data_IF_480726122157
#
_entry.id   IF_480726122157
#
_cell.length_a   1.000
_cell.length_b   1.000
_cell.length_c   1.000
_cell.angle_alpha   90.00
_cell.angle_beta   90.00
_cell.angle_gamma   90.00
#
_symmetry.space_group_name_H-M   'P 1'
#
loop_
_entity.id
_entity.type
_entity.pdbx_description
1 polymer ?
#
# COMPACT_ATOMS: atom_id res chain seq x y z
N UNK A 1 -1.27 -4.63 0.67
CA UNK A 1 -0.08 -3.66 -0.09
C UNK A 1 -0.54 -2.37 0.19
N UNK A 2 -0.15 -1.51 0.16
CA UNK A 2 -0.69 -0.19 0.54
C UNK A 2 0.65 1.13 0.07
N UNK A 3 -0.12 2.06 0.22
CA UNK A 3 1.06 3.35 -0.28
C UNK A 3 1.20 4.11 0.91
N UNK A 4 2.30 4.24 2.09
CA UNK A 4 2.70 5.57 3.05
C UNK A 4 3.26 6.44 2.54
N UNK A 5 2.79 7.87 2.57
CA UNK A 5 3.50 8.92 2.46
C UNK A 5 4.50 9.56 3.48
N UNK A 6 5.88 9.34 3.90
CA UNK A 6 6.10 10.01 4.67
C UNK A 6 6.09 11.55 4.36
N UNK A 7 5.27 12.34 5.16
CA UNK A 7 5.75 14.01 4.90
C UNK A 7 6.73 14.66 5.25
N UNK A 8 7.07 15.75 4.14
CA UNK A 8 8.11 16.61 4.26
C UNK A 8 9.48 15.84 3.70
N UNK A 9 10.06 15.95 2.83
CA UNK A 9 11.31 15.88 2.35
C UNK A 9 11.76 17.38 1.73
N UNK A 10 12.63 17.53 1.82
CA UNK A 10 13.67 18.89 1.35
C UNK A 10 13.45 18.62 -0.03
N UNK A 11 12.31 19.99 -0.55
CA UNK A 11 12.87 20.03 -1.69
C UNK A 11 14.04 19.81 -2.79
N UNK A 12 14.08 18.42 -3.75
CA UNK A 12 15.17 18.22 -4.45
C UNK A 12 15.44 19.18 -5.64
N UNK A 13 16.45 19.45 -5.85
CA UNK A 13 17.24 20.53 -6.54
C UNK A 13 16.75 20.12 -8.06
N UNK A 14 16.39 19.14 -8.29
CA UNK A 14 16.30 18.42 -9.55
C UNK A 14 15.02 17.80 -9.65
N UNK A 15 13.69 18.13 -10.59
CA UNK A 15 12.87 17.64 -10.68
C UNK A 15 11.78 17.73 -9.26
N UNK A 16 11.99 19.04 -8.75
CA UNK A 16 11.10 19.54 -7.61
C UNK A 16 9.52 19.26 -7.89
N UNK A 17 9.10 19.29 -8.91
CA UNK A 17 7.70 19.15 -8.94
C UNK A 17 6.98 17.78 -9.21
N UNK A 18 7.95 17.38 -9.47
CA UNK A 18 7.67 15.82 -9.13
C UNK A 18 7.24 15.25 -7.20
N UNK A 19 7.82 16.01 -6.54
CA UNK A 19 7.98 15.79 -5.34
C UNK A 19 6.76 16.28 -4.40
N UNK A 20 6.01 17.19 -5.39
CA UNK A 20 5.34 18.54 -4.59
C UNK A 20 3.85 17.46 -4.90
N UNK A 21 3.34 17.15 -3.18
CA UNK A 21 1.98 16.31 -3.03
C UNK A 21 1.00 17.52 -3.51
N UNK A 22 0.21 16.84 -4.37
CA UNK A 22 -1.51 17.33 -4.46
C UNK A 22 -1.89 17.67 -3.42
N UNK A 23 -2.09 16.61 -2.02
CA UNK A 23 -2.84 16.42 -1.00
C UNK A 23 -2.41 17.42 0.14
N UNK A 24 -0.69 17.64 0.29
CA UNK A 24 -0.10 17.89 1.21
C UNK A 24 0.81 18.96 0.76
N UNK A 25 1.26 20.80 1.81
CA UNK A 25 1.18 21.80 1.31
C UNK A 25 2.97 21.03 1.34
N UNK A 26 3.65 20.38 0.67
CA UNK A 26 5.29 20.08 0.74
C UNK A 26 5.35 19.14 -0.33
N UNK A 27 7.09 18.37 -0.18
CA UNK A 27 7.55 17.64 -0.69
C UNK A 27 6.97 15.98 -0.07
N UNK A 28 6.37 15.41 -0.86
CA UNK A 28 6.58 13.63 -0.05
C UNK A 28 6.82 12.91 -0.89
N UNK A 29 7.69 11.51 -0.19
CA UNK A 29 7.90 10.54 -0.91
C UNK A 29 6.46 9.14 -1.08
N UNK A 30 6.22 8.86 -2.10
CA UNK A 30 5.50 7.50 -2.31
C UNK A 30 6.13 6.03 -1.81
N UNK A 31 5.96 5.44 -0.63
CA UNK A 31 6.16 4.77 -0.32
C UNK A 31 5.46 3.32 -0.63
N UNK A 32 5.78 2.33 -1.56
CA UNK A 32 4.90 1.16 -1.94
C UNK A 32 5.53 -0.08 -0.25
N UNK A 33 4.66 -0.82 0.13
CA UNK A 33 4.75 -1.22 1.09
C UNK A 33 4.20 -2.79 0.77
N UNK A 34 4.11 -4.32 1.06
CA UNK A 34 3.83 -5.25 1.22
C UNK A 34 3.94 -5.71 2.64
N UNK A 35 3.26 -5.93 3.57
CA UNK A 35 2.96 -6.57 4.76
C UNK A 35 2.38 -8.18 4.84
N UNK A 36 2.75 -9.36 5.81
CA UNK A 36 1.71 -10.12 5.61
C UNK A 36 1.13 -9.60 7.53
N UNK A 37 0.07 -10.99 7.43
CA UNK A 37 -0.56 -11.10 8.55
C UNK A 37 0.08 -10.66 9.94
N UNK A 38 1.17 -11.22 10.19
CA UNK A 38 2.31 -10.94 11.26
C UNK A 38 2.76 -9.80 11.34
N UNK A 39 2.41 -8.71 10.48
CA UNK A 39 2.63 -7.49 10.32
C UNK A 39 4.29 -7.68 9.75
N UNK A 40 4.78 -8.24 8.91
CA UNK A 40 6.35 -8.27 8.69
C UNK A 40 6.28 -7.55 7.27
N UNK A 41 7.15 -6.75 7.11
CA UNK A 41 7.26 -6.13 6.17
C UNK A 41 7.56 -7.16 4.56
N UNK A 42 7.55 -7.84 3.75
CA UNK A 42 8.05 -9.00 2.54
C UNK A 42 8.32 -7.77 1.59
N UNK A 43 7.96 -6.53 1.46
CA UNK A 43 8.83 -5.40 0.77
C UNK A 43 8.59 -4.60 0.65
N UNK A 44 9.48 -3.28 0.16
CA UNK A 44 9.06 -1.72 0.83
C UNK A 44 10.06 -1.58 -0.54
N UNK A 45 9.21 -0.22 -1.70
CA UNK A 45 9.86 0.54 -2.68
C UNK A 45 9.42 2.09 -2.09
N UNK A 46 10.79 2.68 -1.73
CA UNK A 46 10.75 3.83 -1.20
C UNK A 46 11.69 5.18 -2.21
N UNK A 47 11.27 5.10 -3.44
CA UNK A 47 12.27 5.70 -4.22
C UNK A 47 11.27 6.26 -4.83
N UNK A 48 9.96 6.63 -4.85
CA UNK A 48 9.23 7.25 -5.64
C UNK A 48 9.10 8.64 -4.97
N UNK A 49 9.12 9.58 -6.40
CA UNK A 49 8.55 10.94 -5.81
C UNK A 49 6.74 11.04 -5.63
N UNK A 50 6.23 11.57 -4.02
CA UNK A 50 4.78 11.35 -3.72
C UNK A 50 3.64 11.96 -5.17
N UNK A 51 3.85 12.74 -5.51
CA UNK A 51 2.53 13.06 -6.83
C UNK A 51 2.64 11.74 -7.65
N UNK A 52 3.52 10.55 -7.50
CA UNK A 52 3.35 9.44 -8.32
C UNK A 52 2.12 8.72 -7.96
N UNK A 53 1.29 8.39 -8.86
CA UNK A 53 0.08 7.35 -8.69
C UNK A 53 0.50 6.01 -8.28
N UNK A 54 0.31 5.46 -7.30
CA UNK A 54 0.02 3.94 -7.00
C UNK A 54 0.08 3.03 -8.17
N UNK A 55 -0.84 2.86 -9.17
CA UNK A 55 -0.51 1.88 -9.95
C UNK A 55 0.75 2.25 -10.86
N UNK A 56 1.64 3.46 -10.78
CA UNK A 56 2.37 3.37 -11.52
C UNK A 56 3.82 2.82 -11.12
N UNK A 57 3.71 2.82 -9.25
CA UNK A 57 4.60 2.63 -8.15
C UNK A 57 4.88 0.90 -8.68
N UNK A 58 3.11 0.13 -8.82
CA UNK A 58 3.30 -1.28 -9.17
C UNK A 58 3.66 -1.37 -10.31
N UNK A 59 3.38 -0.85 -11.18
CA UNK A 59 3.88 -0.93 -12.75
C UNK A 59 5.41 -0.94 -12.66
N UNK A 60 5.99 -0.70 -12.01
CA UNK A 60 7.71 -0.56 -11.94
C UNK A 60 8.44 -1.34 -10.87
N UNK A 61 7.52 -2.34 -9.95
CA UNK A 61 7.82 -2.60 -8.93
C UNK A 61 8.65 -4.38 -9.22
N UNK A 62 9.85 -4.00 -8.45
CA UNK A 62 9.99 -5.78 -8.45
C UNK A 62 9.07 -6.88 -8.17
N UNK A 63 8.62 -6.81 -7.01
CA UNK A 63 7.29 -7.58 -6.72
C UNK A 63 5.85 -7.87 -7.72
N UNK A 64 5.78 -6.84 -8.24
CA UNK A 64 5.36 -6.83 -9.73
C UNK A 64 5.51 -8.21 -10.81
N UNK A 65 7.00 -8.06 -11.07
CA UNK A 65 7.42 -9.01 -11.79
C UNK A 65 7.73 -10.17 -11.33
N UNK A 66 8.05 -10.04 -9.91
CA UNK A 66 8.19 -11.89 -9.11
C UNK A 66 6.50 -12.19 -9.47
N UNK A 67 5.84 -11.51 -8.94
CA UNK A 67 4.22 -12.02 -8.79
C UNK A 67 4.08 -12.80 -10.05
N UNK A 68 4.00 -11.59 -11.36
CA UNK A 68 4.14 -12.09 -12.46
C UNK A 68 4.92 -13.95 -13.19
N UNK A 69 5.86 -13.44 -12.62
CA UNK A 69 6.79 -14.72 -12.74
C UNK A 69 6.61 -16.15 -12.36
N UNK A 70 5.61 -15.74 -10.99
CA UNK A 70 5.24 -16.72 -10.02
C UNK A 70 3.99 -17.39 -10.68
N UNK A 71 3.07 -16.71 -11.20
CA UNK A 71 1.85 -16.82 -12.06
C UNK A 71 1.89 -17.42 -13.28
N UNK A 72 2.75 -16.67 -14.35
CA UNK A 72 3.64 -17.57 -15.31
C UNK A 72 3.75 -19.23 -15.02
N UNK A 73 4.55 -19.27 -13.84
CA UNK A 73 5.23 -20.72 -13.85
C UNK A 73 3.88 -21.70 -12.91
N UNK A 74 2.87 -20.85 -13.04
CA UNK A 74 1.63 -21.93 -12.68
C UNK A 74 1.37 -21.52 -11.05
N UNK A 75 1.48 -20.74 -10.74
CA UNK A 75 1.23 -20.54 -9.12
C UNK A 75 -0.34 -19.83 -8.89
N UNK A 76 -1.27 -19.82 -8.57
CA UNK A 76 -2.55 -20.18 -8.18
C UNK A 76 -2.93 -19.62 -6.73
N UNK A 77 -1.81 -19.48 -5.94
CA UNK A 77 -2.41 -20.06 -4.78
C UNK A 77 -2.13 -18.30 -4.02
N UNK A 78 -1.30 -17.21 -4.61
CA UNK A 78 -0.33 -16.34 -3.90
C UNK A 78 -1.26 -15.23 -4.52
N UNK A 79 -1.99 -14.00 -3.80
CA UNK A 79 -2.19 -13.13 -4.16
C UNK A 79 -2.26 -11.92 -3.06
N UNK A 80 -1.88 -10.38 -3.66
CA UNK A 80 -1.53 -9.20 -3.36
C UNK A 80 -3.32 -9.21 -2.84
N UNK A 81 -3.11 -8.09 -1.79
CA UNK A 81 -4.49 -7.24 -1.66
C UNK A 81 -4.11 -6.02 -1.70
N UNK A 82 -4.39 -5.16 -2.82
CA UNK A 82 -4.55 -3.78 -2.90
C UNK A 82 -5.69 -2.78 -2.78
N UNK A 83 -5.23 -1.68 -3.30
CA UNK A 83 -6.22 -0.66 -2.98
C UNK A 83 -7.05 -0.43 -3.91
N UNK A 84 -7.56 0.15 -4.41
CA UNK A 84 -8.60 1.12 -5.39
C UNK A 84 -7.43 1.75 -6.95
N UNK A 85 -6.82 1.99 -6.35
CA UNK A 85 -5.47 2.83 -6.76
C UNK A 85 -4.77 2.03 -7.83
N UNK A 86 -4.47 0.84 -7.51
CA UNK A 86 -4.22 -0.21 -7.79
C UNK A 86 -5.08 -0.96 -8.86
N UNK A 87 -4.04 -1.64 -10.11
CA UNK A 87 -4.59 -2.44 -11.52
C UNK A 87 -5.20 -3.43 -10.71
N UNK A 88 -6.34 -4.06 -11.34
CA UNK A 88 -6.37 -5.38 -10.62
C UNK A 88 -5.97 -6.50 -11.63
N UNK A 89 -5.18 -7.36 -10.88
CA UNK A 89 -4.30 -8.63 -11.77
C UNK A 89 -4.39 -9.28 -11.09
N UNK A 90 -4.08 -10.78 -12.44
CA UNK A 90 -4.61 -12.34 -11.78
C UNK A 90 -4.12 -13.01 -10.17
N UNK A 91 -2.67 -11.95 -9.53
CA UNK A 91 -1.88 -11.92 -8.91
C UNK A 91 -2.17 -10.96 -7.72
N UNK A 92 -3.41 -9.19 -8.09
CA UNK A 92 -3.29 -8.94 -7.19
C UNK A 92 -5.21 -8.13 -7.49
N UNK A 93 -5.33 -8.67 -6.23
CA UNK A 93 -7.18 -8.42 -6.07
C UNK A 93 -7.13 -6.74 -5.39
N UNK A 94 -8.53 -6.20 -5.99
CA UNK A 94 -8.13 -4.75 -5.49
C UNK A 94 -10.25 -4.89 -5.21
N UNK A 95 -10.65 -3.95 -4.29
CA UNK A 95 -11.81 -3.86 -4.13
C UNK A 95 -12.88 -3.12 -5.50
N UNK A 96 -14.45 -3.60 -5.15
CA UNK A 96 -15.23 -3.55 -6.52
C UNK A 96 -15.87 -1.87 -6.21
N UNK A 97 -15.38 -1.07 -6.92
CA UNK A 97 -16.47 -0.04 -7.11
C UNK A 97 -17.92 0.49 -6.85
N UNK A 98 -18.61 1.21 -6.49
CA UNK A 98 -19.59 1.58 -7.02
C UNK A 98 -21.02 -0.15 -6.60
N UNK A 99 -20.67 -0.79 -5.34
CA UNK A 99 -21.23 -1.38 -4.90
C UNK A 99 -22.54 -1.06 -4.42
N UNK A 100 -23.83 -1.74 -4.47
CA UNK A 100 -25.17 -2.17 -3.96
C UNK A 100 -24.95 -2.78 -2.72
N UNK A 101 -25.80 -2.37 -1.55
CA UNK A 101 -26.35 -3.23 -0.33
C UNK A 101 -26.24 -4.30 -0.32
N UNK A 102 -25.63 -5.29 0.18
CA UNK A 102 -26.50 -6.77 0.56
C UNK A 102 -25.98 -7.79 -0.91
N UNK A 103 -25.18 -7.01 -1.86
CA UNK A 103 -24.78 -8.28 -3.38
C UNK A 103 -23.62 -8.63 -2.54
N UNK A 104 -23.37 -9.93 -3.11
CA UNK A 104 -22.00 -10.77 -3.24
C UNK A 104 -20.85 -9.69 -3.40
N UNK A 105 -20.67 -8.82 -4.42
CA UNK A 105 -19.45 -8.08 -4.71
C UNK A 105 -19.25 -7.68 -3.56
N UNK A 106 -20.49 -6.78 -2.84
CA UNK A 106 -20.44 -5.55 -1.86
C UNK A 106 -19.68 -6.18 -0.39
N UNK A 107 -19.81 -7.86 0.27
CA UNK A 107 -19.20 -8.53 0.86
C UNK A 107 -18.12 -9.03 0.60
N UNK A 108 -17.91 -8.81 -0.84
CA UNK A 108 -16.46 -9.37 -1.49
C UNK A 108 -15.61 -8.14 -0.65
N UNK A 109 -15.79 -6.85 -1.19
CA UNK A 109 -15.29 -5.08 -0.90
C UNK A 109 -14.83 -5.50 0.69
N UNK A 110 -16.24 -5.86 1.72
CA UNK A 110 -15.90 -5.27 2.94
C UNK A 110 -15.00 -6.51 3.35
N UNK A 111 -15.04 -8.06 3.12
CA UNK A 111 -14.30 -8.62 3.38
C UNK A 111 -12.65 -8.10 3.02
N UNK A 112 -12.87 -7.72 1.88
CA UNK A 112 -11.18 -7.24 1.14
C UNK A 112 -10.94 -6.13 1.86
N UNK A 113 -11.62 -5.13 2.58
CA UNK A 113 -10.88 -3.90 2.99
C UNK A 113 -11.30 -5.11 4.79
N UNK A 114 -11.38 -5.43 5.21
CA UNK A 114 -10.98 -6.00 6.67
C UNK A 114 -9.89 -6.55 6.50
N UNK A 115 -9.27 -7.48 5.19
CA UNK A 115 -8.01 -8.23 5.19
C UNK A 115 -7.03 -7.11 5.43
N UNK A 116 -7.51 -5.88 4.41
CA UNK A 116 -6.30 -5.51 4.11
C UNK A 116 -5.81 -4.45 5.19
N UNK A 117 -7.16 -4.19 6.60
CA UNK A 117 -6.44 -3.51 7.70
C UNK A 117 -5.08 -4.01 8.10
N UNK A 118 -4.56 -5.37 7.85
CA UNK A 118 -3.58 -5.86 8.11
C UNK A 118 -2.17 -4.71 7.20
N UNK A 119 -2.06 -3.67 6.57
CA UNK A 119 -1.44 -2.87 6.10
C UNK A 119 -1.14 -1.79 6.58
N UNK A 120 -2.77 -1.08 7.08
CA UNK A 120 -3.39 0.07 7.72
C UNK A 120 -2.37 -0.28 9.00
N UNK A 121 -2.80 -1.16 9.70
CA UNK A 121 -2.09 -1.50 11.40
C UNK A 121 -0.43 -1.75 11.11
N UNK A 122 0.18 -1.87 10.19
CA UNK A 122 1.74 -2.22 9.90
C UNK A 122 2.07 -1.16 9.78
N UNK A 123 1.62 0.10 8.82
CA UNK A 123 2.04 1.73 9.23
C UNK A 123 1.52 2.20 10.57
N UNK A 124 0.25 2.20 10.81
CA UNK A 124 0.18 2.61 12.49
C UNK A 124 1.20 2.14 13.46
N UNK A 125 1.65 0.92 13.31
CA UNK A 125 2.83 0.34 14.12
C UNK A 125 4.40 1.17 13.90
N UNK A 126 4.72 0.74 12.15
CA UNK A 126 6.02 2.07 11.83
C UNK A 126 5.91 3.10 12.28
N UNK A 127 4.74 3.58 12.00
CA UNK A 127 4.68 5.53 12.50
C UNK A 127 5.41 5.68 13.62
N UNK A 128 4.49 4.68 14.92
CA UNK A 128 4.13 4.69 16.37
C UNK A 128 5.60 4.93 16.71
N UNK A 129 6.07 3.09 16.31
CA UNK A 129 7.35 3.00 16.98
C UNK A 129 8.81 4.59 16.20
N UNK A 130 8.93 4.51 14.90
CA UNK A 130 9.35 5.24 13.89
C UNK A 130 8.79 6.17 13.53
N UNK A 131 9.01 7.07 14.77
CA UNK A 131 8.18 9.03 14.99
C UNK A 131 8.92 9.49 13.43
N UNK A 132 9.96 9.60 13.63
CA UNK A 132 10.50 10.05 12.23
C UNK A 132 9.64 9.67 10.73
N UNK A 133 8.84 8.88 10.99
CA UNK A 133 7.54 8.79 9.83
C UNK A 133 6.79 9.17 10.02
N UNK A 134 6.26 9.67 10.77
CA UNK A 134 4.86 10.32 11.32
C UNK A 134 4.68 11.74 11.04
N UNK A 135 3.34 12.09 10.46
CA UNK A 135 3.29 13.24 9.48
C UNK A 135 3.80 14.11 10.36
N UNK A 136 3.54 14.24 12.14
CA UNK A 136 3.94 15.43 13.36
C UNK A 136 5.41 15.89 13.17
N UNK A 137 6.35 14.60 12.46
CA UNK A 137 7.95 14.63 12.49
C UNK A 137 8.38 15.20 10.58
N UNK A 138 8.74 15.90 10.43
CA UNK A 138 8.87 16.15 9.14
C UNK A 138 10.75 15.77 8.85
N UNK A 139 10.74 14.62 7.71
CA UNK A 139 12.05 14.25 8.01
C UNK A 139 12.63 15.31 7.01
N UNK A 140 13.81 15.99 7.54
CA UNK A 140 13.94 17.06 6.70
C UNK A 140 15.38 16.49 6.60
N UNK A 141 15.52 16.18 4.94
CA UNK A 141 16.33 15.17 4.16
C UNK A 141 16.25 15.13 3.10
N UNK A 142 17.01 15.53 2.27
CA UNK A 142 17.40 14.79 0.50
C UNK A 142 16.26 13.79 0.36
N UNK A 143 15.54 13.15 -0.85
CA UNK A 143 14.32 11.96 -1.18
C UNK A 143 15.11 11.16 -0.93
N UNK A 144 16.52 11.00 -1.60
CA UNK A 144 17.41 9.62 -1.35
C UNK A 144 17.82 9.32 0.21
N UNK A 145 17.93 10.31 0.29
CA UNK A 145 18.26 10.25 2.24
C UNK A 145 17.40 9.58 3.23
N UNK A 146 15.63 10.14 2.88
CA UNK A 146 14.56 10.16 3.44
C UNK A 146 14.55 8.20 3.38
N UNK A 147 13.95 7.92 1.65
CA UNK A 147 14.08 6.90 1.04
C UNK A 147 14.96 5.48 2.22
N UNK A 148 16.55 6.00 2.28
CA UNK A 148 17.23 5.32 3.22
C UNK A 148 16.77 5.05 4.23
N UNK A 149 16.35 5.83 5.33
CA UNK A 149 15.83 6.01 6.29
C UNK A 149 14.78 5.43 6.80
N UNK A 150 13.75 5.39 5.79
CA UNK A 150 12.54 4.34 5.33
C UNK A 150 13.11 2.99 5.24
N UNK A 151 13.63 2.33 4.65
CA UNK A 151 13.97 1.45 4.67
C UNK A 151 15.04 0.73 5.92
N UNK A 152 15.40 1.38 6.48
CA UNK A 152 16.39 1.30 7.78
C UNK A 152 15.41 0.98 9.03
N UNK A 153 14.12 1.80 8.56
CA UNK A 153 13.27 1.22 9.89
C UNK A 153 12.04 0.22 9.22
N UNK A 154 11.91 0.01 7.88
CA UNK A 154 11.32 -1.25 7.69
C UNK A 154 12.30 -2.62 8.03
N UNK A 155 13.53 -2.41 8.08
CA UNK A 155 14.62 -3.21 8.70
C UNK A 155 14.26 -3.57 10.31
N UNK A 156 14.63 -2.25 10.79
CA UNK A 156 14.13 -2.42 12.00
C UNK A 156 12.92 -2.96 12.56
N UNK A 157 11.99 -2.77 11.80
CA UNK A 157 10.75 -3.10 12.27
C UNK A 157 10.53 -4.76 12.12
N UNK A 158 10.71 -5.18 11.17
CA UNK A 158 11.33 -6.53 11.49
C UNK A 158 12.05 -7.20 12.14
N UNK A 159 13.36 -6.84 12.19
CA UNK A 159 13.98 -7.44 13.37
C UNK A 159 13.09 -7.28 14.43
N UNK A 160 12.15 -6.44 15.28
CA UNK A 160 11.46 -5.92 16.37
C UNK A 160 10.52 -7.12 16.63
N UNK A 161 9.67 -7.44 15.72
CA UNK A 161 9.00 -8.21 15.16
C UNK A 161 9.30 -9.67 15.48
N UNK A 162 10.55 -9.94 14.78
CA UNK A 162 11.07 -11.54 14.53
C UNK A 162 11.56 -11.92 16.04
N UNK A 163 12.21 -10.80 17.17
CA UNK A 163 12.71 -11.13 17.88
C UNK A 163 11.77 -10.95 18.88
N UNK A 164 10.47 -10.58 19.02
CA UNK A 164 9.46 -10.41 20.03
C UNK A 164 9.84 -9.26 20.90
N UNK A 165 10.46 -8.15 20.16
CA UNK A 165 11.22 -6.91 20.76
C UNK A 165 9.85 -6.24 20.87
N UNK A 166 8.47 -6.57 21.17
CA UNK A 166 7.27 -5.67 21.04
C UNK A 166 6.99 -5.31 22.64
N UNK A 167 6.99 -4.23 23.21
CA UNK A 167 6.20 -4.04 24.42
C UNK A 167 4.73 -3.50 23.89
N UNK A 168 4.04 -4.07 24.46
CA UNK A 168 2.50 -4.11 24.11
C UNK A 168 2.36 -2.72 24.52
N UNK A 169 1.96 -2.18 22.99
CA UNK A 169 1.15 -1.11 21.86
C UNK A 169 -0.25 -0.71 22.69
N UNK A 170 -0.65 -0.21 23.08
CA UNK A 170 -1.72 0.57 23.66
C UNK A 170 -1.76 1.70 22.02
N UNK A 171 -2.16 0.84 20.62
CA UNK A 171 -2.33 2.07 19.61
C UNK A 171 -3.98 2.99 19.95
N UNK A 172 -4.25 3.38 20.97
CA UNK A 172 -5.31 4.38 20.72
C UNK A 172 -5.80 4.41 19.54
N UNK A 173 -7.06 3.56 18.90
CA UNK A 173 -7.64 3.59 17.54
C UNK A 173 -8.31 4.75 16.79
N UNK A 174 -8.31 6.00 17.60
CA UNK A 174 -8.06 7.46 17.31
C UNK A 174 -7.03 8.20 16.94
N UNK A 175 -5.75 7.55 16.81
CA UNK A 175 -4.53 8.18 15.75
C UNK A 175 -4.66 7.18 14.55
N UNK A 176 -4.63 5.99 14.14
CA UNK A 176 -4.92 5.20 12.91
C UNK A 176 -6.39 6.03 12.28
N UNK A 177 -7.44 6.47 12.88
CA UNK A 177 -8.41 6.92 12.46
C UNK A 177 -8.27 8.39 11.75
N UNK A 178 -7.19 8.91 12.55
CA UNK A 178 -7.11 10.50 12.37
C UNK A 178 -6.37 10.60 11.15
N UNK A 179 -5.08 10.11 11.03
CA UNK A 179 -4.58 10.09 9.73
C UNK A 179 -4.99 9.41 8.07
N UNK A 180 -6.41 8.78 8.59
CA UNK A 180 -7.50 7.92 7.48
C UNK A 180 -7.99 9.29 6.71
N UNK A 181 -8.78 9.95 7.54
CA UNK A 181 -9.56 11.18 6.84
C UNK A 181 -8.92 12.13 5.84
N UNK A 182 -7.58 12.21 6.26
CA UNK A 182 -7.21 13.25 4.89
C UNK A 182 -7.39 13.17 3.56
N UNK A 183 -7.06 11.61 3.72
CA UNK A 183 -6.51 11.57 2.01
C UNK A 183 -8.42 11.37 0.45
N UNK A 184 -9.08 12.23 0.45
CA UNK A 184 -9.95 12.23 -0.12
C UNK A 184 -10.01 12.30 -1.75
N UNK A 185 -9.32 11.54 -2.05
CA UNK A 185 -8.92 11.31 -3.88
C UNK A 185 -10.07 11.67 -4.69
N UNK A 186 -9.54 12.17 -5.01
CA UNK A 186 -10.50 12.67 -7.07
C UNK A 186 -10.38 11.77 -8.11
N UNK A 187 -10.93 11.05 -8.63
CA UNK A 187 -10.30 9.56 -9.30
C UNK A 187 -10.52 10.40 -11.28
N UNK A 188 -9.55 9.66 -11.70
CA UNK A 188 -9.62 9.65 -13.32
C UNK A 188 -8.65 9.00 -13.48
N UNK A 189 -9.30 7.68 -13.70
CA UNK A 189 -8.36 6.00 -14.22
C UNK A 189 -8.22 6.18 -15.69
N UNK A 190 -7.27 5.94 -16.15
CA UNK A 190 -7.33 5.76 -18.09
C UNK A 190 -6.85 4.23 -17.90
N UNK A 191 -7.62 3.43 -18.47
CA UNK A 191 -7.94 2.09 -18.58
C UNK A 191 -6.65 1.22 -19.43
N UNK A 192 -5.89 0.62 -18.81
CA UNK A 192 -4.98 -0.40 -19.44
C UNK A 192 -5.93 -1.73 -19.63
N UNK A 193 -6.20 -1.88 -20.54
CA UNK A 193 -6.64 -3.10 -21.24
C UNK A 193 -5.39 -3.92 -21.89
N UNK A 194 -5.36 -5.50 -20.89
CA UNK A 194 -4.70 -6.61 -21.85
C UNK A 194 -5.12 -7.90 -21.18
N UNK A 195 -4.73 -9.17 -21.55
CA UNK A 195 -5.57 -10.25 -21.75
C UNK A 195 -5.33 -10.77 -20.20
N UNK A 196 -4.81 -10.47 -19.30
CA UNK A 196 -4.43 -10.30 -17.83
C UNK A 196 -5.54 -10.28 -16.99
N UNK A 197 -6.22 -8.87 -17.25
CA UNK A 197 -7.29 -8.41 -16.58
C UNK A 197 -8.34 -9.53 -16.84
N UNK A 198 -8.77 -10.10 -17.87
CA UNK A 198 -10.30 -11.08 -18.40
C UNK A 198 -9.95 -12.08 -17.22
N UNK A 199 -8.39 -12.83 -16.89
CA UNK A 199 -8.45 -13.37 -16.37
C UNK A 199 -8.50 -13.35 -14.73
N UNK A 200 -8.09 -12.36 -14.06
CA UNK A 200 -8.58 -11.52 -13.08
C UNK A 200 -9.71 -11.28 -12.61
N UNK A 201 -10.77 -10.47 -13.22
CA UNK A 201 -11.98 -10.14 -13.30
C UNK A 201 -12.66 -11.92 -13.07
N UNK A 202 -12.26 -13.07 -14.16
CA UNK A 202 -12.94 -14.41 -13.93
C UNK A 202 -12.25 -14.84 -12.38
N UNK A 203 -11.03 -14.61 -11.83
CA UNK A 203 -9.96 -15.38 -10.77
C UNK A 203 -11.86 -14.55 -9.43
N UNK A 204 -11.41 -12.76 -9.85
CA UNK A 204 -12.71 -12.19 -8.38
C UNK A 204 -14.21 -13.12 -8.29
N UNK A 205 -14.59 -12.84 -9.91
CA UNK A 205 -15.68 -13.68 -10.12
C UNK A 205 -15.96 -14.71 -9.39
N UNK A 206 -15.17 -15.72 -8.95
CA UNK A 206 -14.94 -16.73 -8.66
C UNK A 206 -15.00 -16.55 -7.17
N UNK A 207 -14.25 -15.78 -6.47
CA UNK A 207 -14.14 -15.18 -5.21
C UNK A 207 -15.70 -15.29 -4.80
N UNK A 208 -16.49 -14.05 -5.22
CA UNK A 208 -17.61 -13.48 -5.25
C UNK A 208 -18.45 -14.90 -5.08
N UNK A 209 -18.09 -15.44 -6.02
CA UNK A 209 -19.59 -16.70 -5.86
C UNK A 209 -19.07 -17.98 -5.04
N UNK A 210 -17.57 -18.14 -5.04
CA UNK A 210 -17.57 -19.57 -3.67
C UNK A 210 -17.74 -19.13 -2.81
N UNK A 211 -17.52 -17.51 -1.90
CA UNK A 211 -17.86 -17.27 -0.38
C UNK A 211 -19.34 -17.63 -0.41
N UNK A 212 -20.43 -18.14 -1.28
CA UNK A 212 -21.89 -18.37 -0.84
C UNK A 212 -22.23 -20.13 -1.34
N UNK A 213 -21.42 -21.19 -1.04
CA UNK A 213 -21.77 -22.22 -1.01
C UNK A 213 -21.68 -22.76 0.46
#
# INVERSE_FOLDING_TARGET
>A
MGSLEPNYVFAPKIHEEAYVSGHHEGHSLNVQVVCDPDLLILNINAKWPGARHDAHIWANSAVRSTMKRHFDNGDRRTWLLGDDGYPLEPWLMTPIKNQHLGTPERRYTDAHGSARNTIERCFGVLKSVFRCLSHQRQLMYEPYTAGLIVNACAVLHNMRVKYRLMEPYVTTYTEIIADSYNDDYLEDTERVTGTGRAVAERIQRRLINTAYT
#
